data_IF_900872049893
#
_entry.id   IF_900872049893
#
_cell.length_a   1.000
_cell.length_b   1.000
_cell.length_c   1.000
_cell.angle_alpha   90.00
_cell.angle_beta   90.00
_cell.angle_gamma   90.00
#
_symmetry.space_group_name_H-M   'P 1'
#
loop_
_entity.id
_entity.type
_entity.pdbx_description
1 polymer ?
#
# COMPACT_ATOMS: atom_id res chain seq x y z
N UNK A 1 7.83 -8.26 6.65
CA UNK A 1 7.58 -6.95 6.58
C UNK A 1 8.80 -5.78 6.01
N UNK A 2 8.86 -4.51 5.73
CA UNK A 2 9.85 -3.96 5.03
C UNK A 2 9.25 -2.47 4.63
N UNK A 3 9.62 -2.03 3.57
CA UNK A 3 9.29 -0.73 2.70
C UNK A 3 9.04 0.03 3.76
N UNK A 4 7.76 0.60 4.38
CA UNK A 4 7.04 1.46 5.31
C UNK A 4 7.98 1.69 6.46
N UNK A 5 8.19 -0.02 6.47
CA UNK A 5 8.44 -0.06 8.23
C UNK A 5 9.70 1.09 8.51
N UNK A 6 10.55 1.00 8.28
CA UNK A 6 11.76 2.28 8.32
C UNK A 6 11.52 3.09 7.59
N UNK A 7 10.29 3.61 6.92
CA UNK A 7 10.32 4.80 6.16
C UNK A 7 11.65 5.35 5.10
N UNK A 8 12.31 4.39 4.57
CA UNK A 8 12.77 4.60 3.79
C UNK A 8 14.49 4.23 4.22
N UNK A 9 14.58 4.07 5.63
CA UNK A 9 15.80 3.10 6.59
C UNK A 9 16.01 1.76 6.10
N UNK A 10 17.18 1.07 5.90
CA UNK A 10 16.96 -0.28 5.79
C UNK A 10 16.47 -1.23 6.63
N UNK A 11 14.98 -1.53 6.60
CA UNK A 11 14.74 -2.35 7.52
C UNK A 11 13.46 -3.00 7.29
N UNK A 12 13.70 -4.54 7.74
CA UNK A 12 13.35 -5.88 7.65
C UNK A 12 12.74 -6.32 8.59
N UNK A 13 11.35 -6.81 9.00
CA UNK A 13 11.27 -7.96 10.32
C UNK A 13 10.43 -8.94 9.82
N UNK A 14 10.72 -10.55 10.41
CA UNK A 14 9.81 -11.15 10.52
C UNK A 14 8.88 -11.51 11.15
N UNK A 15 7.87 -11.67 11.21
CA UNK A 15 6.86 -12.04 12.88
C UNK A 15 6.14 -13.37 12.68
N UNK A 16 6.46 -13.93 13.59
CA UNK A 16 6.42 -15.43 13.78
C UNK A 16 5.76 -15.77 15.16
N UNK A 17 5.70 -17.12 15.25
CA UNK A 17 4.98 -17.45 16.76
C UNK A 17 6.53 -18.01 17.22
N UNK A 18 6.62 -17.85 18.66
CA UNK A 18 7.03 -18.16 19.46
C UNK A 18 7.85 -19.87 18.87
N UNK A 19 7.57 -21.08 19.01
CA UNK A 19 7.61 -22.34 18.63
C UNK A 19 8.69 -21.98 17.09
N UNK A 20 7.95 -21.30 15.78
CA UNK A 20 8.58 -21.17 14.52
C UNK A 20 9.87 -20.64 15.28
N UNK A 21 10.13 -19.67 15.76
CA UNK A 21 11.67 -18.47 16.11
C UNK A 21 12.62 -19.30 16.75
N UNK A 22 11.97 -20.41 18.27
CA UNK A 22 12.61 -21.13 18.56
C UNK A 22 13.28 -22.19 18.07
N UNK A 23 13.01 -22.76 16.64
CA UNK A 23 13.42 -23.99 16.01
C UNK A 23 14.38 -23.30 14.89
N UNK A 24 14.32 -21.64 15.28
CA UNK A 24 15.49 -20.93 14.12
C UNK A 24 16.66 -21.81 14.88
N UNK A 25 17.09 -21.87 15.59
CA UNK A 25 18.56 -22.37 16.53
C UNK A 25 19.26 -20.77 16.27
N UNK A 26 20.43 -20.55 16.46
CA UNK A 26 21.44 -19.42 16.46
C UNK A 26 21.00 -18.89 14.98
N UNK A 27 20.47 -17.68 14.95
CA UNK A 27 20.74 -16.60 13.36
C UNK A 27 21.29 -15.29 14.10
N UNK A 28 22.23 -14.98 13.20
CA UNK A 28 22.57 -13.60 13.74
C UNK A 28 22.37 -12.59 12.38
N UNK A 29 22.15 -11.52 12.57
CA UNK A 29 22.36 -10.72 11.85
C UNK A 29 23.37 -9.33 12.04
N UNK A 30 24.51 -8.80 11.27
CA UNK A 30 25.16 -7.73 11.76
C UNK A 30 24.92 -6.45 11.97
N UNK A 31 23.73 -5.96 11.08
CA UNK A 31 22.84 -4.88 11.28
C UNK A 31 21.35 -5.19 11.56
N UNK A 32 20.94 -6.74 12.05
CA UNK A 32 19.47 -6.52 12.92
C UNK A 32 19.29 -5.54 13.97
N UNK A 33 18.32 -5.67 14.08
CA UNK A 33 17.93 -4.60 15.57
C UNK A 33 19.11 -3.31 16.05
N UNK A 34 20.03 -3.54 15.29
CA UNK A 34 20.74 -2.05 15.82
C UNK A 34 19.60 -1.05 16.58
N UNK A 35 20.47 0.02 17.68
CA UNK A 35 19.13 0.99 18.42
C UNK A 35 18.97 2.19 17.36
N UNK A 36 19.44 2.41 15.90
CA UNK A 36 19.09 3.52 15.11
C UNK A 36 18.08 2.57 14.59
N UNK A 37 17.81 1.67 13.88
CA UNK A 37 16.93 0.98 13.17
C UNK A 37 15.92 0.63 14.39
N UNK A 38 15.76 0.46 15.83
CA UNK A 38 14.80 0.86 16.54
C UNK A 38 13.88 1.66 16.90
N UNK A 39 15.03 3.03 16.87
CA UNK A 39 14.16 4.02 17.53
C UNK A 39 13.74 4.64 16.10
N UNK A 40 14.31 4.75 14.67
CA UNK A 40 13.51 4.48 13.33
C UNK A 40 11.94 4.09 13.33
N UNK A 41 11.94 2.69 13.42
CA UNK A 41 10.66 1.97 13.43
C UNK A 41 9.73 2.09 14.62
N UNK A 42 10.52 2.88 15.85
CA UNK A 42 9.36 2.87 17.02
C UNK A 42 8.85 4.91 16.11
N UNK A 43 9.59 5.47 15.62
CA UNK A 43 9.21 6.44 15.33
C UNK A 43 8.16 6.40 14.32
N UNK A 44 8.38 5.77 13.48
CA UNK A 44 7.39 5.46 12.42
C UNK A 44 6.23 5.01 12.90
N UNK A 45 5.77 4.05 13.76
CA UNK A 45 4.70 3.65 14.68
C UNK A 45 3.83 4.50 15.58
N UNK A 46 4.56 5.55 16.25
CA UNK A 46 4.41 6.69 16.37
C UNK A 46 3.51 7.84 15.69
N UNK A 47 4.40 7.81 14.81
CA UNK A 47 3.55 8.92 13.68
C UNK A 47 2.05 8.16 13.26
N UNK A 48 2.07 7.05 12.82
CA UNK A 48 0.97 6.24 12.20
C UNK A 48 -0.81 6.27 13.58
N UNK A 49 -0.01 6.04 14.72
CA UNK A 49 -0.88 5.88 15.90
C UNK A 49 -1.09 7.55 16.24
N UNK A 50 -0.45 8.42 16.56
CA UNK A 50 -0.99 9.98 17.08
C UNK A 50 -1.73 10.10 16.37
N UNK A 51 -1.03 10.22 14.74
CA UNK A 51 -1.89 10.77 13.78
C UNK A 51 -3.10 10.56 12.96
N UNK A 52 -3.29 9.08 13.95
CA UNK A 52 -4.61 8.07 13.16
C UNK A 52 -4.82 7.99 11.94
N UNK A 53 -3.37 7.33 11.28
CA UNK A 53 -2.93 7.11 9.61
C UNK A 53 -3.88 6.03 9.42
N UNK A 54 -4.25 4.89 10.15
CA UNK A 54 -4.97 4.26 9.76
C UNK A 54 -6.51 4.34 9.36
N UNK A 55 -7.27 4.74 10.56
CA UNK A 55 -8.63 5.35 10.40
C UNK A 55 -8.54 5.97 8.90
N UNK A 56 -7.69 7.35 9.55
CA UNK A 56 -7.53 8.06 8.28
C UNK A 56 -7.44 7.75 6.73
N UNK A 57 -6.91 6.54 6.09
CA UNK A 57 -6.56 6.19 4.95
C UNK A 57 -7.72 5.36 4.85
N UNK A 58 -8.67 4.70 5.85
CA UNK A 58 -9.95 4.16 5.78
C UNK A 58 -11.14 5.26 5.42
N UNK A 59 -11.29 5.86 5.80
CA UNK A 59 -12.23 7.26 5.03
C UNK A 59 -12.36 8.32 4.32
N UNK A 60 -10.98 8.24 4.02
CA UNK A 60 -9.94 9.09 2.51
C UNK A 60 -10.20 8.32 1.67
N UNK A 61 -10.03 6.57 1.91
CA UNK A 61 -10.09 5.62 0.41
C UNK A 61 -11.59 5.61 0.59
N UNK A 62 -12.36 5.63 1.05
CA UNK A 62 -13.92 5.47 1.13
C UNK A 62 -14.49 6.22 0.42
N UNK A 63 -14.25 7.41 0.41
CA UNK A 63 -14.45 8.71 -0.08
C UNK A 63 -13.89 8.39 -1.50
N UNK A 64 -12.72 8.40 -1.71
CA UNK A 64 -11.96 8.19 -3.17
C UNK A 64 -12.64 7.38 -3.86
N UNK A 65 -12.88 5.86 -3.45
CA UNK A 65 -13.35 4.57 -4.00
C UNK A 65 -15.12 4.97 -4.26
N UNK A 66 -15.66 6.15 -3.57
CA UNK A 66 -17.54 6.38 -4.21
C UNK A 66 -17.04 7.27 -5.55
N UNK A 67 -16.09 8.09 -4.89
CA UNK A 67 -15.87 9.67 -6.19
C UNK A 67 -15.25 8.54 -7.58
N UNK A 68 -14.43 7.77 -7.45
CA UNK A 68 -13.88 7.06 -9.09
C UNK A 68 -15.16 6.30 -9.59
N UNK A 69 -16.00 5.53 -8.43
CA UNK A 69 -17.52 5.02 -9.10
C UNK A 69 -17.74 5.75 -10.07
N UNK A 70 -18.84 6.81 -9.21
CA UNK A 70 -19.11 7.99 -9.95
C UNK A 70 -18.55 8.25 -11.32
N UNK A 71 -17.42 8.60 -11.65
CA UNK A 71 -16.46 8.41 -12.56
C UNK A 71 -16.66 7.49 -13.64
N UNK A 72 -16.82 5.82 -12.97
CA UNK A 72 -16.58 5.02 -14.21
C UNK A 72 -18.18 5.18 -15.06
N UNK A 73 -19.18 5.64 -13.62
CA UNK A 73 -20.66 5.59 -14.59
C UNK A 73 -20.87 6.58 -15.78
N UNK A 74 -20.05 7.56 -15.54
CA UNK A 74 -19.73 8.67 -16.65
C UNK A 74 -19.05 8.24 -18.13
N UNK A 75 -18.17 7.62 -18.11
CA UNK A 75 -16.78 7.33 -19.02
C UNK A 75 -16.72 5.82 -19.31
N UNK A 76 -16.70 5.64 -20.31
CA UNK A 76 -16.80 4.07 -21.28
C UNK A 76 -15.51 3.22 -20.95
N UNK A 77 -14.06 4.19 -20.58
CA UNK A 77 -12.80 3.85 -20.56
C UNK A 77 -12.68 3.31 -19.38
N UNK A 78 -12.95 3.32 -17.83
CA UNK A 78 -13.22 2.99 -16.65
C UNK A 78 -13.92 1.62 -16.54
N UNK A 79 -12.87 0.59 -16.80
CA UNK A 79 -13.56 -0.67 -16.40
C UNK A 79 -13.85 -1.36 -15.32
N UNK A 80 -13.07 -1.07 -14.39
CA UNK A 80 -13.00 -1.35 -13.15
C UNK A 80 -12.14 -0.01 -12.47
N UNK A 81 -13.01 -0.06 -10.57
CA UNK A 81 -12.06 0.39 -9.57
C UNK A 81 -12.34 -0.28 -8.22
N UNK A 82 -10.75 -1.18 -7.89
CA UNK A 82 -10.73 -2.13 -6.70
C UNK A 82 -9.64 -1.13 -5.55
N UNK A 83 -9.37 -1.70 -4.57
CA UNK A 83 -9.05 -1.47 -3.61
C UNK A 83 -9.46 -1.32 -2.25
N UNK A 84 -8.58 -0.60 -1.12
CA UNK A 84 -9.05 -1.11 0.24
C UNK A 84 -7.75 0.19 0.80
N UNK A 85 -8.75 0.88 1.35
CA UNK A 85 -7.85 2.05 2.35
C UNK A 85 -7.06 3.11 1.01
N UNK A 86 -5.93 3.33 1.16
CA UNK A 86 -5.10 4.24 0.24
C UNK A 86 -4.40 3.09 -0.74
N UNK A 87 -5.12 2.38 -1.17
CA UNK A 87 -4.21 1.04 -1.99
C UNK A 87 -5.40 0.75 -3.08
N UNK A 88 -5.37 1.81 -4.00
CA UNK A 88 -6.62 2.04 -4.89
C UNK A 88 -6.07 1.75 -6.56
N UNK A 89 -6.53 0.70 -7.44
CA UNK A 89 -6.57 0.80 -8.89
C UNK A 89 -7.42 1.28 -9.17
N UNK A 90 -6.95 1.55 -10.61
CA UNK A 90 -8.33 1.69 -12.01
C UNK A 90 -7.68 1.12 -12.87
N UNK A 91 -8.84 0.12 -13.53
CA UNK A 91 -8.51 -0.35 -15.17
C UNK A 91 -9.57 0.28 -16.07
N UNK A 92 -7.94 0.75 -17.11
CA UNK A 92 -8.55 1.50 -18.13
C UNK A 92 -8.42 0.95 -18.92
N UNK A 93 -9.85 0.68 -20.05
CA UNK A 93 -10.09 -0.31 -21.01
C UNK A 93 -10.24 0.91 -22.53
N UNK A 94 -10.69 0.37 -23.78
CA UNK A 94 -11.25 1.25 -24.91
C UNK A 94 -12.75 1.00 -24.47
N UNK A 95 -13.06 0.00 -23.95
CA UNK A 95 -14.63 0.52 -23.21
C UNK A 95 -15.04 -0.72 -22.33
N UNK A 96 -16.40 -0.52 -22.00
CA UNK A 96 -16.58 -1.28 -21.06
C UNK A 96 -17.27 -2.50 -21.61
N UNK A 97 -17.81 -2.84 -22.64
CA UNK A 97 -18.10 -3.74 -23.80
C UNK A 97 -16.64 -4.83 -24.10
N UNK A 98 -15.50 -4.45 -24.33
CA UNK A 98 -14.69 -5.45 -24.84
C UNK A 98 -14.16 -5.41 -23.68
N UNK A 99 -13.89 -4.82 -23.10
CA UNK A 99 -12.64 -4.63 -21.81
C UNK A 99 -11.40 -4.58 -22.45
N UNK A 100 -10.64 -4.88 -23.39
CA UNK A 100 -9.44 -4.52 -23.51
C UNK A 100 -8.45 -3.72 -23.05
N UNK A 101 -7.71 -3.62 -22.93
CA UNK A 101 -6.63 -2.51 -21.95
C UNK A 101 -6.34 -1.45 -22.46
N UNK A 102 -6.30 -0.35 -22.23
CA UNK A 102 -6.08 0.72 -23.34
C UNK A 102 -5.05 1.68 -22.73
N UNK A 103 -3.77 0.70 -23.10
CA UNK A 103 -2.13 1.48 -22.68
C UNK A 103 -2.00 3.21 -23.23
N UNK A 104 -2.42 3.22 -24.29
CA UNK A 104 -2.21 4.59 -24.53
C UNK A 104 -2.86 5.83 -23.98
N UNK A 105 -4.25 5.52 -23.51
CA UNK A 105 -5.06 6.33 -22.44
C UNK A 105 -4.81 6.50 -21.17
N UNK A 106 -4.24 5.09 -20.76
CA UNK A 106 -3.46 4.83 -19.29
C UNK A 106 -2.23 5.68 -19.30
N UNK A 107 -1.52 5.89 -20.35
CA UNK A 107 0.01 6.58 -20.20
C UNK A 107 -0.56 8.03 -20.20
N UNK A 108 -1.53 8.04 -21.09
CA UNK A 108 -1.62 10.09 -21.12
C UNK A 108 -2.65 10.39 -19.51
N UNK A 109 -3.46 9.94 -18.80
CA UNK A 109 -3.80 10.24 -17.41
C UNK A 109 -2.59 10.03 -16.61
N UNK A 110 -1.53 8.98 -16.64
CA UNK A 110 -1.06 8.96 -15.60
C UNK A 110 0.32 10.04 -15.17
N UNK A 111 0.61 10.58 -16.89
CA UNK A 111 1.95 10.56 -16.92
C UNK A 111 1.85 12.44 -17.72
N UNK A 112 0.83 13.12 -17.71
CA UNK A 112 0.35 14.56 -18.46
C UNK A 112 -0.74 15.14 -17.90
#
# INVERSE_FOLDING_TARGET
>A
MGKSLGNGYPMGAVVTTRDIAESLGEYYSTFGGNPVACVVGMAVLDVIENEKLVPSAKAVGKTLIESLHQLRLKYDCIGDVRGSGLCIGIEIVESKMNRKPNRELTEIITYK
#
